data_IF_399378342545
#
_entry.id   IF_399378342545
#
_cell.length_a   1.000
_cell.length_b   1.000
_cell.length_c   1.000
_cell.angle_alpha   90.00
_cell.angle_beta   90.00
_cell.angle_gamma   90.00
#
_symmetry.space_group_name_H-M   'P 1'
#
loop_
_entity.id
_entity.type
_entity.pdbx_description
1 polymer ?
#
# COMPACT_ATOMS: atom_id res chain seq x y z
N UNK A 1 -3.65 -17.40 -11.85
CA UNK A 1 -4.68 -16.20 -11.00
C UNK A 1 -4.73 -15.42 -11.76
N UNK A 2 -5.86 -14.73 -11.87
CA UNK A 2 -5.86 -13.75 -13.07
C UNK A 2 -5.31 -12.47 -12.74
N UNK A 3 -5.12 -12.01 -11.09
CA UNK A 3 -4.62 -10.69 -10.66
C UNK A 3 -3.80 -11.04 -9.93
N UNK A 4 -2.60 -10.55 -9.60
CA UNK A 4 -1.45 -10.70 -8.56
C UNK A 4 -1.99 -9.76 -6.96
N UNK A 5 -1.38 -10.17 -6.20
CA UNK A 5 -1.74 -9.57 -4.80
C UNK A 5 -0.67 -8.54 -4.69
N UNK A 6 -0.85 -7.68 -3.31
CA UNK A 6 -0.38 -7.08 -3.00
C UNK A 6 -0.57 -6.84 -1.38
N UNK A 7 0.48 -7.37 -0.74
CA UNK A 7 -0.06 -6.78 0.93
C UNK A 7 0.87 -5.53 1.34
N UNK A 8 0.08 -4.48 1.88
CA UNK A 8 0.41 -3.33 2.65
C UNK A 8 -0.09 -3.39 3.86
N UNK A 9 1.04 -3.20 4.91
CA UNK A 9 1.13 -3.06 6.59
C UNK A 9 1.35 -1.95 7.03
N UNK A 10 0.78 -1.07 7.39
CA UNK A 10 0.79 0.14 8.05
C UNK A 10 0.51 0.10 9.69
N UNK A 11 1.92 1.03 10.92
CA UNK A 11 1.34 0.83 11.81
C UNK A 11 0.91 1.82 12.68
N UNK A 12 0.02 2.84 13.10
CA UNK A 12 -0.86 3.99 13.11
C UNK A 12 -0.67 4.05 14.82
N UNK A 13 -0.15 5.27 15.47
CA UNK A 13 -0.46 5.64 16.72
C UNK A 13 -1.65 6.58 17.41
N UNK A 14 -1.25 6.94 18.15
CA UNK A 14 -2.51 8.04 18.88
C UNK A 14 -3.10 9.17 17.81
N UNK A 15 -4.26 9.14 17.18
CA UNK A 15 -4.91 10.19 16.89
C UNK A 15 -4.32 10.05 15.31
N UNK A 16 -4.17 8.20 14.60
CA UNK A 16 -4.01 8.38 13.22
C UNK A 16 -2.70 8.81 12.62
N UNK A 17 -1.08 9.01 13.68
CA UNK A 17 0.10 9.61 13.30
C UNK A 17 0.44 8.06 12.94
N UNK A 18 1.04 8.04 11.24
CA UNK A 18 2.08 6.95 11.42
C UNK A 18 3.25 6.41 12.18
N UNK A 19 3.55 5.14 12.66
CA UNK A 19 4.77 4.91 13.01
C UNK A 19 5.65 4.24 12.04
N UNK A 20 6.81 4.64 11.70
CA UNK A 20 7.47 3.96 11.04
C UNK A 20 7.12 4.11 9.24
N UNK A 21 7.50 3.31 8.29
CA UNK A 21 7.23 2.85 7.15
C UNK A 21 7.03 2.06 6.31
N UNK A 22 5.29 1.96 6.14
CA UNK A 22 5.01 0.85 5.34
C UNK A 22 5.89 -0.18 4.88
N UNK A 23 5.30 -1.72 4.89
CA UNK A 23 5.61 -2.54 4.54
C UNK A 23 5.00 -3.10 3.52
N UNK A 24 5.66 -2.96 2.24
CA UNK A 24 4.88 -3.91 1.00
C UNK A 24 5.51 -5.42 0.43
N UNK A 25 4.58 -6.02 0.64
CA UNK A 25 4.76 -7.43 -0.07
C UNK A 25 4.11 -7.91 -1.20
N UNK A 26 4.48 -8.35 -2.16
CA UNK A 26 4.12 -8.84 -3.76
C UNK A 26 3.89 -10.36 -4.07
N UNK A 27 2.85 -10.85 -4.67
CA UNK A 27 2.92 -12.36 -4.79
C UNK A 27 1.93 -12.40 -6.33
N UNK A 28 2.85 -13.07 -7.41
CA UNK A 28 2.49 -12.89 -8.84
C UNK A 28 2.13 -11.74 -9.55
N UNK A 29 2.93 -10.46 -9.18
CA UNK A 29 2.44 -9.54 -9.73
C UNK A 29 4.09 -9.18 -10.40
N UNK A 30 4.00 -8.88 -12.05
CA UNK A 30 4.91 -9.15 -13.14
C UNK A 30 5.73 -8.10 -12.90
N UNK A 31 6.59 -7.79 -11.59
CA UNK A 31 7.66 -6.45 -11.97
C UNK A 31 9.08 -7.38 -11.35
N UNK A 32 8.84 -8.17 -11.20
CA UNK A 32 10.71 -9.29 -11.18
C UNK A 32 11.94 -8.36 -11.24
N UNK A 33 11.85 -7.94 -12.54
CA UNK A 33 13.26 -6.87 -13.23
C UNK A 33 13.30 -5.52 -12.55
N UNK A 34 12.54 -5.19 -11.51
CA UNK A 34 12.12 -3.74 -11.37
C UNK A 34 11.90 -4.12 -10.02
N UNK A 35 11.95 -5.10 -9.07
CA UNK A 35 10.99 -5.22 -7.85
C UNK A 35 11.09 -4.35 -6.99
N UNK A 36 12.61 -3.67 -6.71
CA UNK A 36 13.11 -2.69 -5.85
C UNK A 36 12.23 -1.21 -5.76
N UNK A 37 12.58 -1.06 -6.82
CA UNK A 37 11.95 0.34 -7.59
C UNK A 37 10.45 0.02 -7.23
N UNK A 38 9.56 -0.51 -7.75
CA UNK A 38 8.00 -1.05 -7.83
C UNK A 38 8.08 -0.78 -6.14
N UNK A 39 8.65 -1.57 -5.54
CA UNK A 39 8.33 -1.33 -3.61
C UNK A 39 8.30 -0.15 -3.41
N UNK A 40 9.63 0.59 -3.75
CA UNK A 40 10.16 1.92 -3.31
C UNK A 40 8.49 2.97 -3.45
N UNK A 41 7.98 3.16 -4.10
CA UNK A 41 6.95 3.19 -5.15
C UNK A 41 5.73 3.47 -4.23
N UNK A 42 5.40 1.88 -4.14
CA UNK A 42 4.23 1.98 -3.77
C UNK A 42 4.48 1.95 -1.40
N UNK A 43 5.17 1.87 -1.35
CA UNK A 43 5.53 2.16 0.27
C UNK A 43 5.39 4.08 0.27
N UNK A 44 5.91 4.47 -0.58
CA UNK A 44 5.71 5.90 -0.47
C UNK A 44 4.80 6.46 -0.94
N UNK A 45 3.42 5.98 -2.05
CA UNK A 45 2.31 6.10 -2.15
C UNK A 45 1.48 5.55 -0.81
N UNK A 46 1.94 4.68 -0.36
CA UNK A 46 1.36 3.90 1.22
C UNK A 46 1.46 5.33 2.28
N UNK A 47 2.74 5.33 2.48
CA UNK A 47 3.03 6.43 3.45
C UNK A 47 2.27 7.68 3.31
N UNK A 48 2.46 8.16 1.79
CA UNK A 48 1.20 9.25 2.03
C UNK A 48 0.19 9.34 1.93
N UNK A 49 -0.26 8.64 1.57
CA UNK A 49 -2.49 8.18 1.84
C UNK A 49 -2.43 8.09 3.08
N UNK A 50 -1.47 7.59 3.89
CA UNK A 50 -1.84 6.96 5.31
C UNK A 50 -1.36 8.60 6.38
N UNK A 51 -1.06 9.52 5.79
CA UNK A 51 -0.65 10.44 6.37
C UNK A 51 -1.68 11.26 6.79
N UNK A 52 -1.95 12.13 8.08
CA UNK A 52 -2.95 12.82 7.99
C UNK A 52 -4.24 12.46 7.80
N UNK A 53 -4.89 11.25 7.79
CA UNK A 53 -5.84 10.62 8.09
C UNK A 53 -6.83 11.31 9.23
N UNK A 54 -7.03 12.22 9.86
CA UNK A 54 -8.13 12.09 10.80
C UNK A 54 -9.35 11.31 10.78
N UNK A 55 -10.24 11.00 9.34
CA UNK A 55 -10.79 10.34 9.11
C UNK A 55 -11.26 9.10 9.38
N UNK A 56 -10.39 8.47 9.80
CA UNK A 56 -10.80 7.16 11.11
C UNK A 56 -10.06 6.20 9.78
N UNK A 57 -10.02 5.05 10.77
CA UNK A 57 -9.34 3.75 9.98
C UNK A 57 -9.84 2.73 8.76
N UNK A 58 -10.96 2.91 8.46
CA UNK A 58 -11.46 2.51 6.91
C UNK A 58 -11.38 3.26 6.20
N UNK A 59 -10.91 4.73 5.98
CA UNK A 59 -10.71 5.56 5.49
C UNK A 59 -9.59 5.67 4.60
N UNK A 60 -8.81 5.49 5.56
CA UNK A 60 -6.83 5.25 5.74
C UNK A 60 -7.03 4.21 4.77
N UNK A 61 -7.21 2.86 5.21
CA UNK A 61 -7.27 1.79 4.90
C UNK A 61 -7.34 2.07 3.36
N UNK A 62 -8.23 2.64 2.80
CA UNK A 62 -9.24 2.39 1.28
C UNK A 62 -7.97 3.60 0.76
N UNK A 63 -8.14 4.43 1.33
CA UNK A 63 -7.17 5.40 0.78
C UNK A 63 -5.91 4.98 0.42
N UNK A 64 -5.10 4.40 1.18
CA UNK A 64 -3.70 3.42 1.15
C UNK A 64 -3.99 2.22 -0.12
N UNK A 65 -4.97 1.78 -0.31
CA UNK A 65 -5.54 0.79 -1.08
C UNK A 65 -5.79 1.12 -2.70
N UNK A 66 -6.12 1.82 -2.86
CA UNK A 66 -6.20 3.03 -4.33
C UNK A 66 -5.12 3.62 -4.37
N UNK A 67 -4.12 4.50 -3.60
CA UNK A 67 -2.87 4.37 -3.93
C UNK A 67 -1.89 3.44 -4.50
N UNK A 68 -1.34 2.53 -3.78
CA UNK A 68 -0.58 1.25 -4.10
C UNK A 68 -1.36 0.69 -5.57
N UNK A 69 -2.96 0.59 -5.57
CA UNK A 69 -3.14 -0.47 -6.70
C UNK A 69 -2.84 0.94 -7.94
N UNK A 70 -3.05 2.03 -8.13
CA UNK A 70 -2.72 3.04 -8.66
C UNK A 70 -1.13 3.18 -9.10
N UNK A 71 0.10 3.24 -8.40
CA UNK A 71 0.76 2.74 -8.70
C UNK A 71 0.73 1.45 -9.41
N UNK A 72 0.59 -0.10 -8.98
CA UNK A 72 0.71 -1.22 -9.50
C UNK A 72 0.23 -0.90 -11.16
N UNK A 73 -1.08 -0.51 -11.05
CA UNK A 73 -1.82 -0.19 -12.23
C UNK A 73 -0.83 0.93 -13.86
N UNK A 74 0.24 1.33 -13.19
CA UNK A 74 0.89 2.42 -14.03
C UNK A 74 2.03 1.35 -14.27
N UNK A 75 3.13 0.70 -13.22
CA UNK A 75 3.93 0.14 -13.08
C UNK A 75 3.38 -1.34 -14.57
N UNK A 76 2.28 -1.90 -14.40
CA UNK A 76 2.00 -2.91 -14.98
C UNK A 76 1.01 -3.27 -15.54
N UNK A 77 -0.01 -2.16 -16.29
CA UNK A 77 -1.06 -2.15 -16.70
C UNK A 77 -2.19 -3.05 -16.02
N UNK A 78 -1.99 -3.98 -14.68
CA UNK A 78 -2.92 -4.79 -14.81
C UNK A 78 -3.41 -4.33 -12.94
N UNK A 79 -4.49 -4.79 -13.00
CA UNK A 79 -5.56 -4.49 -11.10
C UNK A 79 -5.41 -4.99 -10.39
N UNK A 80 -4.01 -5.43 -9.31
CA UNK A 80 -3.87 -6.84 -8.13
C UNK A 80 -5.22 -6.36 -7.37
N UNK A 81 -4.84 -7.32 -7.11
CA UNK A 81 -5.89 -7.10 -5.46
C UNK A 81 -4.69 -6.57 -4.56
N UNK A 82 -5.24 -5.85 -3.44
CA UNK A 82 -4.45 -5.02 -2.76
C UNK A 82 -5.18 -5.18 -1.39
N UNK A 83 -4.39 -5.96 -0.42
CA UNK A 83 -5.21 -6.10 1.31
C UNK A 83 -4.48 -5.48 2.29
N UNK A 84 -5.14 -4.90 2.47
CA UNK A 84 -4.00 -3.12 3.81
C UNK A 84 -4.25 -3.90 5.39
N UNK A 85 -3.56 -4.06 5.90
CA UNK A 85 -3.58 -4.58 7.42
C UNK A 85 -2.69 -2.97 7.90
N UNK A 86 -3.60 -3.26 9.09
CA UNK A 86 -3.33 -1.69 9.68
C UNK A 86 -3.67 -1.90 11.35
N UNK A 87 -2.32 -1.69 11.89
CA UNK A 87 -1.86 -2.01 13.42
C UNK A 87 -2.40 -0.69 14.54
N UNK A 88 -3.16 -0.91 15.03
CA UNK A 88 -2.83 0.43 16.00
C UNK A 88 -2.22 0.26 17.69
N UNK A 89 -1.56 0.92 17.62
CA UNK A 89 -0.76 0.95 19.14
C UNK A 89 -0.68 1.99 20.06
#
# INVERSE_FOLDING_TARGET
ALHGQISVAVAVGQGGRLLGVPQVKLQGVPVEDEREAFIADAVEAAGDAAKGNRRGMDRMREDVRLAVRRVATRWTGKKPIVDVLVIEA
#
